data_IF_134501590810
#
_entry.id   IF_134501590810
#
_cell.length_a   1.000
_cell.length_b   1.000
_cell.length_c   1.000
_cell.angle_alpha   90.00
_cell.angle_beta   90.00
_cell.angle_gamma   90.00
#
_symmetry.space_group_name_H-M   'P 1'
#
loop_
_entity.id
_entity.type
_entity.pdbx_description
1 polymer ?
#
# COMPACT_ATOMS: atom_id res chain seq x y z
N UNK A 1 11.71 -25.90 11.14
CA UNK A 1 12.92 -25.63 10.30
C UNK A 1 14.52 -25.50 11.00
N UNK A 2 15.76 -25.71 10.50
CA UNK A 2 16.58 -25.88 11.75
C UNK A 2 17.26 -23.98 10.93
N UNK A 3 17.65 -23.02 12.07
CA UNK A 3 18.00 -22.11 12.06
C UNK A 3 19.51 -21.43 10.83
N UNK A 4 19.96 -22.56 10.78
CA UNK A 4 21.10 -22.24 9.68
C UNK A 4 20.32 -22.43 8.50
N UNK A 5 19.64 -23.36 8.60
CA UNK A 5 18.12 -23.50 7.10
C UNK A 5 17.62 -21.97 6.47
N UNK A 6 17.58 -21.44 7.47
CA UNK A 6 16.47 -20.28 7.37
C UNK A 6 17.80 -18.81 6.82
N UNK A 7 18.63 -18.75 7.71
CA UNK A 7 19.93 -17.68 7.39
C UNK A 7 20.18 -17.99 6.46
N UNK A 8 20.90 -19.24 5.69
CA UNK A 8 21.13 -19.80 4.47
C UNK A 8 19.83 -19.22 3.14
N UNK A 9 18.63 -19.80 3.29
CA UNK A 9 17.69 -19.43 2.12
C UNK A 9 17.62 -17.68 2.21
N UNK A 10 17.54 -16.79 3.04
CA UNK A 10 17.32 -15.41 2.92
C UNK A 10 18.81 -15.15 2.51
N UNK A 11 19.85 -15.19 3.10
CA UNK A 11 21.33 -15.15 2.44
C UNK A 11 21.18 -15.21 1.17
N UNK A 12 21.10 -16.37 0.88
CA UNK A 12 20.69 -17.27 -0.62
C UNK A 12 20.30 -16.13 -1.44
N UNK A 13 19.70 -16.06 -1.49
CA UNK A 13 18.05 -14.99 -2.25
C UNK A 13 18.95 -13.49 -2.34
N UNK A 14 19.60 -12.95 -1.25
CA UNK A 14 20.02 -11.83 -1.61
C UNK A 14 21.32 -11.76 -2.59
N UNK A 15 22.19 -12.80 -2.96
CA UNK A 15 23.42 -13.11 -3.77
C UNK A 15 22.68 -12.94 -5.10
N UNK A 16 23.79 -13.62 -6.31
CA UNK A 16 23.89 -13.15 -7.29
C UNK A 16 22.56 -13.40 -8.06
N UNK A 17 22.19 -12.27 -8.60
CA UNK A 17 20.82 -11.94 -9.05
C UNK A 17 20.70 -12.80 -10.44
N UNK A 18 19.63 -13.45 -10.87
CA UNK A 18 19.88 -14.10 -12.20
C UNK A 18 18.97 -13.44 -12.92
N UNK A 19 19.47 -13.66 -14.49
CA UNK A 19 19.46 -13.00 -15.72
C UNK A 19 17.79 -12.37 -15.62
N UNK A 20 16.99 -13.11 -15.22
CA UNK A 20 15.67 -12.92 -15.26
C UNK A 20 15.12 -11.95 -14.21
N UNK A 21 15.74 -11.41 -12.66
CA UNK A 21 16.28 -10.09 -11.81
C UNK A 21 16.55 -8.80 -12.99
N UNK A 22 17.27 -9.41 -13.57
CA UNK A 22 18.08 -7.60 -14.49
C UNK A 22 16.48 -7.61 -15.50
N UNK A 23 16.33 -8.38 -16.05
CA UNK A 23 15.07 -8.12 -16.84
C UNK A 23 13.83 -7.79 -16.30
N UNK A 24 13.34 -8.10 -15.20
CA UNK A 24 11.96 -7.28 -14.21
C UNK A 24 13.02 -5.85 -13.98
N UNK A 25 13.91 -5.64 -13.26
CA UNK A 25 14.61 -3.98 -13.20
C UNK A 25 14.38 -3.43 -14.54
N UNK A 26 15.32 -3.78 -15.51
CA UNK A 26 15.25 -3.12 -16.66
C UNK A 26 13.82 -2.60 -17.44
N UNK A 27 12.64 -3.33 -17.44
CA UNK A 27 11.35 -2.94 -17.58
C UNK A 27 10.81 -2.18 -16.60
N UNK A 28 10.72 -1.75 -15.23
CA UNK A 28 11.10 -1.84 -14.44
C UNK A 28 11.03 0.22 -14.46
N UNK A 29 12.62 0.02 -15.13
CA UNK A 29 13.32 1.23 -15.46
C UNK A 29 12.52 1.74 -16.80
N UNK A 30 12.55 0.81 -17.85
CA UNK A 30 11.48 1.65 -18.84
C UNK A 30 10.23 2.41 -18.47
N UNK A 31 9.52 1.41 -17.35
CA UNK A 31 7.90 1.86 -16.99
C UNK A 31 8.43 3.58 -16.58
N UNK A 32 9.17 3.63 -15.48
CA UNK A 32 9.57 4.74 -15.36
C UNK A 32 10.20 5.53 -16.13
N UNK A 33 10.89 5.24 -16.94
CA UNK A 33 11.45 6.48 -18.22
C UNK A 33 10.34 7.14 -18.87
N UNK A 34 9.37 5.90 -19.20
CA UNK A 34 7.54 6.46 -20.03
C UNK A 34 7.31 7.76 -18.81
N UNK A 35 7.36 6.85 -17.39
CA UNK A 35 6.30 7.78 -16.62
C UNK A 35 7.33 9.31 -16.80
N UNK A 36 8.13 9.65 -16.81
CA UNK A 36 9.18 10.67 -16.47
C UNK A 36 8.93 11.34 -17.82
N UNK A 37 9.20 10.77 -18.80
CA UNK A 37 9.04 11.18 -20.49
C UNK A 37 6.95 12.27 -20.74
N UNK A 38 6.18 11.54 -20.00
CA UNK A 38 5.38 11.82 -19.95
C UNK A 38 4.88 13.06 -18.84
N UNK A 39 5.37 12.78 -17.29
CA UNK A 39 5.44 14.35 -16.49
C UNK A 39 6.46 15.84 -17.29
N UNK A 40 7.63 14.84 -18.02
CA UNK A 40 8.50 16.33 -18.73
C UNK A 40 7.55 16.89 -19.93
N UNK A 41 6.49 16.48 -20.86
CA UNK A 41 5.93 16.86 -21.17
C UNK A 41 4.45 17.21 -20.74
N UNK A 42 3.94 16.74 -20.06
CA UNK A 42 3.17 17.76 -18.75
C UNK A 42 3.52 19.26 -18.29
N UNK A 43 4.84 18.80 -17.71
CA UNK A 43 5.71 20.47 -17.20
C UNK A 43 5.69 21.29 -18.83
N UNK A 44 5.66 21.74 -19.61
CA UNK A 44 6.37 21.92 -20.96
C UNK A 44 4.94 22.60 -21.41
N UNK A 45 3.94 21.55 -21.82
CA UNK A 45 2.48 21.78 -22.13
C UNK A 45 1.89 22.03 -21.14
N UNK A 46 1.94 22.13 -19.66
CA UNK A 46 0.93 22.53 -18.29
C UNK A 46 -0.11 21.06 -18.39
N UNK A 47 -1.30 21.34 -17.67
CA UNK A 47 -2.20 20.19 -17.81
C UNK A 47 -3.05 20.14 -18.57
N UNK A 48 -3.09 20.85 -19.64
CA UNK A 48 -4.29 20.51 -20.74
C UNK A 48 -3.65 19.12 -21.01
N UNK A 49 -2.82 18.60 -21.28
CA UNK A 49 -2.29 16.80 -21.73
C UNK A 49 -2.64 16.21 -20.60
N UNK A 50 -3.08 16.47 -18.99
CA UNK A 50 -4.55 15.80 -18.52
C UNK A 50 -5.94 15.91 -18.81
N UNK A 51 -6.68 14.87 -18.51
CA UNK A 51 -8.34 14.63 -18.37
C UNK A 51 -9.16 15.69 -17.63
N UNK A 52 -7.79 16.36 -16.38
CA UNK A 52 -8.32 17.49 -15.83
C UNK A 52 -8.72 18.48 -16.50
N UNK A 53 -10.32 19.06 -16.16
CA UNK A 53 -11.05 19.88 -16.98
C UNK A 53 -11.58 20.87 -15.65
N UNK A 54 -12.96 21.32 -16.12
CA UNK A 54 -13.72 22.18 -15.27
C UNK A 54 -15.10 21.33 -15.60
N UNK A 55 -15.99 20.88 -14.58
CA UNK A 55 -15.77 21.06 -13.34
C UNK A 55 -14.66 19.98 -12.33
N UNK A 56 -14.50 18.99 -13.70
CA UNK A 56 -13.31 17.75 -12.74
C UNK A 56 -11.69 18.21 -12.79
N UNK A 57 -11.32 18.74 -11.25
CA UNK A 57 -10.66 19.47 -11.10
C UNK A 57 -9.46 18.50 -10.50
N UNK A 58 -10.28 16.73 -10.00
CA UNK A 58 -9.77 15.57 -9.53
C UNK A 58 -10.09 14.27 -10.64
N UNK A 59 -8.62 14.11 -10.76
CA UNK A 59 -9.17 12.81 -11.82
C UNK A 59 -8.07 11.47 -11.60
N UNK A 60 -7.45 11.11 -12.65
CA UNK A 60 -6.36 10.08 -12.06
C UNK A 60 -5.38 10.43 -11.40
N UNK A 61 -4.47 11.58 -10.90
CA UNK A 61 -3.63 11.54 -10.30
C UNK A 61 -4.45 11.16 -8.65
N UNK A 62 -5.27 11.84 -8.45
CA UNK A 62 -5.87 11.81 -6.85
C UNK A 62 -6.25 10.29 -6.91
N UNK A 63 -6.55 9.55 -7.87
CA UNK A 63 -6.93 8.27 -7.97
C UNK A 63 -6.10 7.24 -7.00
N UNK A 64 -4.79 7.79 -8.31
CA UNK A 64 -3.92 6.68 -7.54
C UNK A 64 -3.15 7.16 -6.11
N UNK A 65 -3.16 8.60 -5.93
CA UNK A 65 -2.74 9.18 -4.57
C UNK A 65 -3.20 7.70 -3.74
N UNK A 66 -4.96 8.21 -3.63
CA UNK A 66 -5.88 7.57 -2.76
C UNK A 66 -5.61 5.65 -2.86
N UNK A 67 -5.32 5.39 -3.96
CA UNK A 67 -4.87 4.37 -4.23
C UNK A 67 -3.51 3.48 -3.81
N UNK A 68 -2.83 4.42 -3.62
CA UNK A 68 -1.34 3.98 -3.18
C UNK A 68 -1.24 3.93 -1.96
N UNK A 69 -2.17 5.21 -1.09
CA UNK A 69 -2.07 5.26 0.28
C UNK A 69 -2.78 4.04 0.79
N UNK A 70 -3.93 3.46 0.30
CA UNK A 70 -3.99 2.06 0.51
C UNK A 70 -3.76 1.10 0.48
N UNK A 71 -2.60 0.49 -0.45
CA UNK A 71 -1.92 -0.17 -0.98
C UNK A 71 -0.88 -0.12 0.47
N UNK A 72 -0.75 1.06 0.92
CA UNK A 72 0.69 0.86 2.23
C UNK A 72 -0.38 1.11 3.31
N UNK A 73 -1.55 0.84 3.61
CA UNK A 73 -2.00 0.79 4.76
C UNK A 73 -1.88 -1.35 5.63
N UNK A 74 -1.70 -1.81 4.31
CA UNK A 74 -2.23 -3.16 4.99
C UNK A 74 -0.71 -4.15 5.44
N UNK A 75 0.30 -3.26 4.80
CA UNK A 75 1.50 -3.78 5.20
C UNK A 75 1.85 -3.61 6.78
N UNK A 76 1.64 -2.30 6.59
CA UNK A 76 2.08 -1.81 8.56
C UNK A 76 0.82 -2.59 9.31
N UNK A 77 -0.54 -2.46 9.00
CA UNK A 77 -1.44 -3.58 9.61
C UNK A 77 -1.21 -4.96 9.73
N UNK A 78 -0.70 -5.62 8.60
CA UNK A 78 -0.55 -6.70 8.91
C UNK A 78 0.99 -6.94 9.12
N UNK A 79 1.91 -6.29 9.89
CA UNK A 79 3.40 -6.12 10.51
C UNK A 79 2.64 -6.19 11.94
N UNK A 80 1.85 -4.85 12.05
CA UNK A 80 1.77 -3.68 13.58
C UNK A 80 0.89 -5.28 14.29
N UNK A 81 -0.55 -5.12 13.77
CA UNK A 81 -1.42 -5.92 14.60
C UNK A 81 -1.67 -6.92 14.81
N UNK A 82 -1.24 -7.54 13.31
CA UNK A 82 -0.93 -9.36 13.70
C UNK A 82 0.09 -9.46 14.35
N UNK A 83 1.27 -8.57 14.81
CA UNK A 83 2.39 -8.58 15.84
C UNK A 83 1.75 -8.88 17.16
N UNK A 84 0.84 -7.44 17.34
CA UNK A 84 0.29 -7.41 18.47
C UNK A 84 -0.98 -8.58 19.51
N UNK A 85 -1.52 -9.08 17.71
CA UNK A 85 -2.42 -10.06 18.24
C UNK A 85 -1.48 -11.41 17.60
N UNK A 86 -0.16 -12.03 18.52
CA UNK A 86 0.38 -12.91 17.78
C UNK A 86 0.31 -13.88 16.86
N UNK A 87 -0.18 -13.19 16.08
CA UNK A 87 -0.45 -14.26 14.88
C UNK A 87 0.70 -15.22 13.99
N UNK A 88 0.59 -16.23 13.98
CA UNK A 88 1.79 -17.18 13.83
C UNK A 88 2.00 -16.98 12.42
N UNK A 89 0.91 -16.90 11.24
CA UNK A 89 1.41 -17.05 9.71
C UNK A 89 2.53 -15.78 9.12
N UNK A 90 2.14 -14.73 10.27
CA UNK A 90 2.25 -13.10 9.49
C UNK A 90 3.77 -13.25 9.56
N UNK A 91 4.61 -14.02 10.53
CA UNK A 91 5.98 -14.13 10.04
C UNK A 91 6.87 -14.41 8.57
N UNK A 92 6.09 -15.15 8.21
CA UNK A 92 6.44 -15.71 6.88
C UNK A 92 6.50 -14.53 5.70
N UNK A 93 5.45 -13.21 5.76
CA UNK A 93 5.03 -12.19 4.82
C UNK A 93 5.09 -10.79 5.51
N UNK A 94 5.21 -10.44 7.00
CA UNK A 94 5.66 -9.52 7.45
C UNK A 94 6.68 -7.80 6.70
N UNK A 95 7.89 -8.86 6.50
CA UNK A 95 9.14 -7.75 6.36
C UNK A 95 8.64 -7.47 4.62
N UNK A 96 8.42 -8.38 3.92
CA UNK A 96 8.20 -7.63 2.55
C UNK A 96 6.46 -6.77 2.71
N UNK A 97 6.01 -6.95 3.22
CA UNK A 97 4.56 -5.97 3.50
C UNK A 97 4.82 -5.03 4.09
N UNK A 98 5.80 -4.74 5.41
CA UNK A 98 6.88 -3.60 5.63
C UNK A 98 7.16 -3.02 4.72
N UNK A 99 8.31 -3.23 3.62
CA UNK A 99 8.63 -3.30 2.52
C UNK A 99 8.06 -2.33 1.72
N UNK A 100 7.09 -3.07 1.24
CA UNK A 100 6.05 -2.69 0.31
C UNK A 100 5.21 -1.20 0.96
N UNK A 101 4.94 -1.20 2.38
CA UNK A 101 4.50 -0.11 2.73
C UNK A 101 5.26 0.83 2.42
N UNK A 102 6.28 1.19 2.70
CA UNK A 102 6.88 2.35 2.52
C UNK A 102 7.70 2.76 1.32
N UNK A 103 7.73 1.58 0.43
CA UNK A 103 7.36 2.18 -1.18
C UNK A 103 6.29 2.75 -1.77
N UNK A 104 5.10 1.80 -1.49
CA UNK A 104 3.98 2.37 -1.50
C UNK A 104 3.94 4.17 -0.85
N UNK A 105 4.02 4.36 0.05
CA UNK A 105 3.63 5.81 0.54
C UNK A 105 4.79 6.46 -0.24
N UNK A 106 5.87 6.29 -0.53
CA UNK A 106 7.05 7.32 -1.19
C UNK A 106 6.23 7.79 -2.85
N UNK A 107 5.71 6.23 -3.49
CA UNK A 107 4.93 6.55 -4.62
C UNK A 107 3.81 7.22 -4.91
N UNK A 108 2.90 7.15 -3.62
CA UNK A 108 1.76 8.12 -3.19
C UNK A 108 2.29 9.69 -3.45
N UNK A 109 3.09 9.92 -2.43
CA UNK A 109 3.64 11.13 -2.18
C UNK A 109 3.96 11.74 -3.21
N UNK A 110 3.92 11.08 -4.53
CA UNK A 110 4.76 12.15 -6.05
C UNK A 110 3.34 12.66 -6.42
N UNK A 111 1.92 11.97 -6.02
CA UNK A 111 0.84 12.34 -6.97
C UNK A 111 0.85 13.65 -6.61
N UNK A 112 0.52 14.01 -5.01
CA UNK A 112 -0.15 15.87 -4.87
C UNK A 112 1.05 16.57 -5.65
N UNK A 113 2.63 16.62 -5.60
CA UNK A 113 3.32 17.15 -6.09
C UNK A 113 2.99 17.16 -8.46
N UNK A 114 2.47 15.87 -8.52
CA UNK A 114 2.12 15.73 -9.97
C UNK A 114 0.98 17.05 -10.30
N UNK A 115 -0.22 16.44 -9.48
CA UNK A 115 -0.82 17.41 -9.14
C UNK A 115 -1.06 18.84 -9.24
N UNK A 116 -0.04 19.20 -9.11
CA UNK A 116 0.36 20.67 -9.14
C UNK A 116 0.76 21.22 -10.67
N UNK A 117 0.90 20.66 -11.77
CA UNK A 117 1.58 20.64 -12.85
C UNK A 117 2.42 21.37 -12.64
N UNK A 118 2.84 22.40 -11.63
CA UNK A 118 4.32 22.68 -11.70
C UNK A 118 5.11 22.36 -10.34
N UNK A 119 5.57 21.17 -10.73
CA UNK A 119 6.17 20.25 -9.74
C UNK A 119 7.40 21.35 -8.82
N UNK A 120 7.96 22.33 -8.89
CA UNK A 120 8.57 23.03 -8.32
C UNK A 120 7.71 24.14 -7.29
N UNK A 121 6.42 24.35 -7.07
CA UNK A 121 5.53 25.00 -6.16
C UNK A 121 5.50 23.91 -5.23
N UNK A 122 5.18 22.82 -4.72
CA UNK A 122 5.26 21.71 -4.22
C UNK A 122 5.14 21.93 -2.55
N UNK A 123 6.32 23.32 -2.29
CA UNK A 123 6.20 23.80 -0.97
C UNK A 123 5.01 24.63 -0.36
N UNK A 124 4.02 24.94 -1.62
CA UNK A 124 2.54 25.41 -1.39
C UNK A 124 1.87 24.12 -0.19
N UNK A 125 2.40 23.24 -0.37
CA UNK A 125 1.60 21.84 0.30
C UNK A 125 1.91 22.14 1.80
N UNK A 126 2.87 22.64 1.99
CA UNK A 126 3.29 22.77 3.42
C UNK A 126 2.69 24.75 3.92
N UNK A 127 2.47 24.13 5.19
CA UNK A 127 1.53 25.56 5.78
C UNK A 127 2.84 26.66 6.31
N UNK A 128 2.78 27.61 4.86
CA UNK A 128 3.93 28.79 5.85
C UNK A 128 2.73 30.10 5.90
N UNK A 129 3.87 30.74 6.42
CA UNK A 129 2.96 32.58 6.07
C UNK A 129 3.89 32.73 4.47
N UNK A 130 2.51 33.12 3.83
CA UNK A 130 2.43 33.53 2.46
C UNK A 130 2.78 35.39 2.41
N UNK A 131 3.04 35.95 1.34
CA UNK A 131 3.30 37.41 0.97
C UNK A 131 1.83 38.28 1.39
N UNK A 132 0.74 37.50 0.74
CA UNK A 132 -0.83 38.11 0.57
C UNK A 132 -0.85 37.98 2.13
N UNK A 133 -0.21 37.69 3.61
CA UNK A 133 -0.48 37.70 4.64
C UNK A 133 -2.13 36.70 5.00
N UNK A 134 -2.50 35.86 4.03
CA UNK A 134 -3.69 35.07 4.13
C UNK A 134 -3.38 33.52 5.52
N UNK A 135 -4.70 33.92 6.21
CA UNK A 135 -4.20 32.79 7.10
C UNK A 135 -4.23 31.13 6.97
N UNK A 136 -3.18 30.52 7.04
CA UNK A 136 -3.75 28.64 6.48
C UNK A 136 -4.65 28.37 7.16
N UNK A 137 -5.73 27.74 6.38
CA UNK A 137 -6.64 26.76 6.84
C UNK A 137 -6.26 25.82 7.49
N UNK A 138 -6.36 25.53 8.70
CA UNK A 138 -5.77 23.97 9.64
C UNK A 138 -7.22 23.64 9.66
N UNK A 139 -8.35 23.62 9.60
CA UNK A 139 -9.42 23.36 9.26
C UNK A 139 -9.20 22.13 8.15
N UNK A 140 -8.83 22.52 7.00
CA UNK A 140 -8.72 21.42 5.60
C UNK A 140 -8.44 20.38 5.91
N UNK A 141 -8.90 19.50 5.59
CA UNK A 141 -8.15 17.75 5.76
C UNK A 141 -7.18 17.72 4.81
N UNK A 142 -7.24 18.29 3.48
CA UNK A 142 -5.70 18.53 2.49
C UNK A 142 -4.64 18.68 3.21
N UNK A 143 -4.96 20.05 4.81
CA UNK A 143 -3.52 20.06 5.38
C UNK A 143 -3.36 19.50 6.18
N UNK A 144 -4.34 18.34 6.73
CA UNK A 144 -3.90 17.08 7.54
C UNK A 144 -3.31 15.99 6.78
N UNK A 145 -3.34 16.04 5.21
CA UNK A 145 -3.30 14.68 4.94
C UNK A 145 -1.33 14.66 4.81
N UNK A 146 -0.88 16.24 4.34
CA UNK A 146 0.37 16.42 4.83
C UNK A 146 1.25 15.93 5.60
N UNK A 147 0.82 16.31 7.08
CA UNK A 147 0.78 15.56 8.16
C UNK A 147 0.92 14.16 8.26
N UNK A 148 -0.18 13.40 8.42
CA UNK A 148 -0.78 12.40 8.40
C UNK A 148 0.41 11.50 7.41
N UNK A 149 0.89 11.70 6.01
CA UNK A 149 1.35 10.88 5.26
C UNK A 149 2.34 11.10 5.72
N UNK A 150 3.41 12.11 5.91
CA UNK A 150 4.74 12.47 6.81
C UNK A 150 4.81 11.95 7.76
N UNK A 151 4.30 11.79 8.94
CA UNK A 151 4.01 10.63 9.93
C UNK A 151 3.85 9.61 10.04
N UNK A 152 2.95 9.11 9.33
CA UNK A 152 3.09 7.76 8.40
C UNK A 152 4.11 7.33 7.92
N UNK A 153 4.94 7.67 6.76
CA UNK A 153 6.07 7.53 6.11
C UNK A 153 7.41 7.48 7.43
N UNK A 154 7.21 8.06 8.41
CA UNK A 154 8.47 8.15 9.40
C UNK A 154 8.29 6.94 10.71
N UNK A 155 6.77 6.66 10.99
CA UNK A 155 6.70 5.58 11.79
C UNK A 155 7.20 4.07 10.89
N UNK A 156 5.78 4.21 9.38
CA UNK A 156 6.32 2.82 9.05
C UNK A 156 7.83 2.65 9.03
N UNK A 157 8.95 3.88 8.18
CA UNK A 157 10.29 3.38 7.86
C UNK A 157 10.95 3.24 9.43
N UNK A 158 10.40 3.70 10.35
CA UNK A 158 11.35 3.13 11.60
C UNK A 158 10.87 1.95 11.84
N UNK A 159 9.20 1.65 12.19
CA UNK A 159 9.38 0.11 11.96
C UNK A 159 10.09 -1.16 10.99
N UNK A 160 9.53 -0.80 9.76
CA UNK A 160 10.59 -1.44 9.30
C UNK A 160 12.43 -1.31 9.17
N UNK A 161 12.77 -0.40 9.67
CA UNK A 161 14.31 -0.37 10.00
C UNK A 161 14.37 -0.88 11.12
N UNK A 162 13.48 -0.64 12.36
CA UNK A 162 13.94 -1.80 13.49
C UNK A 162 13.73 -3.18 13.73
N UNK A 163 13.08 -3.37 12.95
CA UNK A 163 12.48 -4.88 12.70
C UNK A 163 13.81 -5.45 11.62
N UNK A 164 14.38 -4.99 10.85
CA UNK A 164 15.17 -4.99 10.22
C UNK A 164 17.06 -5.53 10.87
N UNK A 165 16.95 -4.39 11.73
CA UNK A 165 18.25 -4.68 12.82
C UNK A 165 19.21 -6.03 12.78
N UNK A 166 17.95 -6.87 13.76
CA UNK A 166 18.60 -8.00 13.96
C UNK A 166 18.95 -9.01 12.97
N UNK A 167 18.37 -8.98 11.64
CA UNK A 167 18.24 -9.62 10.33
C UNK A 167 19.80 -8.86 9.54
N UNK A 168 20.17 -7.78 9.62
CA UNK A 168 21.07 -6.96 9.26
C UNK A 168 21.85 -8.00 9.67
N UNK A 169 22.42 -7.92 11.52
CA UNK A 169 23.42 -8.21 12.13
C UNK A 169 23.70 -9.79 11.57
N UNK A 170 22.54 -10.79 11.20
CA UNK A 170 22.92 -11.94 11.11
C UNK A 170 23.55 -11.95 9.26
N UNK A 171 22.84 -11.25 8.48
CA UNK A 171 23.78 -11.29 7.32
C UNK A 171 24.96 -10.47 7.08
N UNK A 172 25.36 -9.59 8.52
CA UNK A 172 26.83 -8.87 8.08
C UNK A 172 27.52 -10.05 8.56
N UNK A 173 27.38 -11.06 9.59
CA UNK A 173 28.37 -12.21 10.14
C UNK A 173 28.13 -13.09 9.21
N UNK A 174 27.67 -13.33 8.03
CA UNK A 174 27.30 -14.10 6.69
C UNK A 174 28.61 -13.08 5.85
N UNK A 175 28.40 -11.97 5.65
CA UNK A 175 29.16 -11.10 4.68
C UNK A 175 30.87 -10.85 4.74
N UNK A 176 31.06 -11.09 3.36
CA UNK A 176 32.74 -10.06 3.47
C UNK A 176 33.21 -9.27 2.82
N UNK A 177 34.29 -8.69 3.01
CA UNK A 177 34.65 -7.39 2.38
C UNK A 177 33.95 -6.32 2.71
N UNK A 178 33.40 -5.36 1.51
CA UNK A 178 32.35 -4.34 1.41
C UNK A 178 31.36 -4.11 2.48
N UNK A 179 30.55 -5.34 2.15
CA UNK A 179 28.83 -5.52 2.00
C UNK A 179 28.98 -5.81 3.77
N UNK A 180 29.77 -6.40 4.44
CA UNK A 180 29.98 -6.58 6.22
C UNK A 180 29.95 -5.24 6.86
N UNK A 181 30.64 -4.07 6.31
CA UNK A 181 31.12 -3.06 6.54
C UNK A 181 29.85 -2.15 6.85
N UNK A 182 28.94 -1.83 5.54
CA UNK A 182 27.58 -1.77 4.91
C UNK A 182 26.36 -2.32 5.89
N UNK A 183 26.25 -3.59 5.89
CA UNK A 183 25.67 -4.09 7.11
C UNK A 183 25.92 -4.02 8.65
N UNK A 184 27.18 -4.05 8.52
CA UNK A 184 27.83 -4.08 10.11
C UNK A 184 27.52 -2.28 10.53
N UNK A 185 27.51 -1.15 9.29
CA UNK A 185 26.79 0.21 9.97
C UNK A 185 25.27 -0.05 10.15
N UNK A 186 24.87 -0.51 8.95
CA UNK A 186 22.95 -0.63 9.03
C UNK A 186 22.60 -1.54 10.24
N UNK A 187 23.00 -2.63 11.50
CA UNK A 187 22.96 -3.20 12.01
C UNK A 187 22.99 -2.47 13.40
N UNK A 188 23.63 -1.14 13.24
CA UNK A 188 23.57 -0.39 14.72
C UNK A 188 24.43 -1.00 15.71
N UNK A 189 25.22 -1.89 15.57
CA UNK A 189 26.43 -2.54 16.84
C UNK A 189 25.28 -3.74 17.10
N UNK A 190 24.21 -3.53 16.93
CA UNK A 190 23.63 -5.47 17.33
C UNK A 190 24.40 -6.56 17.44
N UNK A 191 24.69 -7.20 18.18
CA UNK A 191 25.34 -8.20 18.26
C UNK A 191 24.55 -9.62 19.10
N UNK A 192 23.85 -9.88 18.95
CA UNK A 192 22.74 -10.39 19.85
C UNK A 192 22.91 -10.83 21.39
N UNK A 193 23.68 -10.07 22.09
CA UNK A 193 23.31 -9.84 23.49
C UNK A 193 22.45 -9.80 23.93
N UNK A 194 21.53 -10.77 25.20
CA UNK A 194 20.60 -10.61 25.80
C UNK A 194 19.97 -8.86 26.37
N UNK A 195 20.42 -7.71 26.72
CA UNK A 195 19.91 -6.59 26.76
C UNK A 195 19.71 -6.49 25.47
N UNK A 196 20.56 -6.53 24.20
CA UNK A 196 19.98 -5.90 23.24
C UNK A 196 18.37 -6.46 22.52
N UNK A 197 18.23 -7.78 22.95
CA UNK A 197 17.33 -8.38 22.33
C UNK A 197 16.17 -7.78 22.94
N UNK A 198 16.37 -7.74 24.64
CA UNK A 198 15.26 -6.79 25.30
C UNK A 198 14.75 -5.64 25.15
N UNK A 199 16.19 -4.81 24.46
CA UNK A 199 15.81 -3.23 23.96
C UNK A 199 14.95 -3.98 22.95
N UNK A 200 15.50 -3.96 21.69
CA UNK A 200 14.79 -4.62 20.81
C UNK A 200 13.02 -4.82 21.13
N UNK A 201 12.91 -5.94 21.58
CA UNK A 201 11.79 -6.57 21.54
C UNK A 201 11.20 -5.22 22.05
N UNK A 202 11.04 -4.51 23.21
CA UNK A 202 10.30 -3.62 23.76
C UNK A 202 10.38 -2.52 22.72
N UNK A 203 11.23 -2.02 21.83
CA UNK A 203 11.28 -0.85 20.90
C UNK A 203 10.22 -1.22 19.70
N UNK A 204 10.23 -2.69 19.49
CA UNK A 204 9.57 -2.98 18.11
C UNK A 204 8.04 -3.49 18.76
N UNK A 205 7.69 -3.66 19.50
CA UNK A 205 6.43 -3.14 20.50
C UNK A 205 6.19 -1.70 20.44
N UNK A 206 6.41 -1.24 20.87
CA UNK A 206 6.45 0.65 21.09
C UNK A 206 5.98 0.97 19.77
N UNK A 207 6.87 0.98 18.95
CA UNK A 207 6.70 0.69 17.30
C UNK A 207 5.30 0.84 16.88
N UNK A 208 5.20 -0.83 17.35
CA UNK A 208 3.88 -1.72 16.82
C UNK A 208 2.48 -1.20 17.40
N UNK A 209 2.94 -0.43 18.54
CA UNK A 209 1.64 -0.25 19.37
C UNK A 209 0.88 1.39 18.47
N UNK A 210 2.44 1.92 18.17
CA UNK A 210 2.06 3.68 17.91
C UNK A 210 1.58 3.43 15.86
N UNK A 211 2.06 2.31 15.37
CA UNK A 211 1.78 2.23 14.10
C UNK A 211 0.10 2.10 14.09
N UNK A 212 -0.52 1.18 14.87
CA UNK A 212 -1.80 0.79 14.65
C UNK A 212 -2.35 1.63 14.55
N UNK A 213 -2.98 2.32 15.26
CA UNK A 213 -3.90 3.74 15.56
C UNK A 213 -3.60 4.82 14.44
N UNK A 214 -2.32 4.96 13.92
CA UNK A 214 -2.03 5.62 13.11
C UNK A 214 -2.36 5.41 11.63
N UNK A 215 -2.02 3.74 11.61
CA UNK A 215 -2.61 3.41 10.67
C UNK A 215 -4.38 3.92 10.06
N UNK A 216 -5.01 3.19 11.17
CA UNK A 216 -6.17 3.75 11.10
C UNK A 216 -6.84 5.39 10.65
N UNK A 217 -6.19 6.28 11.88
CA UNK A 217 -6.14 7.51 11.35
C UNK A 217 -5.93 8.30 10.02
N UNK A 218 -4.78 7.74 9.47
CA UNK A 218 -4.38 8.35 8.18
C UNK A 218 -5.41 8.02 7.40
N UNK A 219 -5.82 7.05 6.63
CA UNK A 219 -6.74 6.61 5.99
C UNK A 219 -8.24 7.41 6.75
N UNK A 220 -8.32 7.26 7.60
CA UNK A 220 -9.45 8.40 8.35
C UNK A 220 -9.80 9.81 7.81
N UNK A 221 -8.17 10.12 7.60
CA UNK A 221 -8.04 11.40 7.30
C UNK A 221 -8.05 11.72 5.69
N UNK A 222 -7.35 11.11 4.82
CA UNK A 222 -7.40 10.94 3.66
C UNK A 222 -8.98 10.92 2.85
N UNK A 223 -9.82 9.81 4.11
CA UNK A 223 -11.33 9.79 3.84
C UNK A 223 -12.25 10.91 3.28
N UNK A 224 -11.58 12.21 4.86
CA UNK A 224 -12.04 13.41 5.01
C UNK A 224 -12.16 14.48 4.06
N UNK A 225 -11.04 14.41 2.83
CA UNK A 225 -10.46 15.18 1.87
C UNK A 225 -12.32 15.08 1.10
N UNK A 226 -13.05 13.99 1.03
CA UNK A 226 -14.07 13.42 0.49
C UNK A 226 -15.12 13.63 1.32
N UNK A 227 -15.19 13.05 2.32
CA UNK A 227 -16.73 13.16 3.45
C UNK A 227 -16.82 14.62 4.18
N UNK A 228 -16.14 15.55 4.40
CA UNK A 228 -16.31 17.10 4.71
C UNK A 228 -16.70 18.15 3.87
N UNK A 229 -16.60 17.77 2.25
CA UNK A 229 -17.18 18.08 1.22
C UNK A 229 -18.38 18.26 1.02
N UNK A 230 -18.87 19.52 0.23
CA UNK A 230 -20.53 19.46 0.08
C UNK A 230 -20.62 18.98 -1.08
N UNK A 231 -19.29 18.35 -1.77
CA UNK A 231 -19.92 17.91 -3.16
C UNK A 231 -21.06 16.79 -2.64
N UNK A 232 -21.92 16.62 -3.87
CA UNK A 232 -22.89 15.25 -3.72
C UNK A 232 -22.33 13.67 -4.34
N UNK A 233 -22.43 13.01 -3.76
CA UNK A 233 -22.19 11.61 -3.43
C UNK A 233 -20.39 11.44 -2.83
N UNK A 234 -20.09 12.47 -1.99
CA UNK A 234 -18.83 12.42 -1.36
C UNK A 234 -19.47 13.49 0.03
N UNK A 235 -20.69 14.05 0.23
CA UNK A 235 -20.74 13.95 1.98
C UNK A 235 -21.17 12.88 2.08
N UNK A 236 -20.35 11.90 3.20
CA UNK A 236 -20.90 10.49 3.91
C UNK A 236 -20.11 10.41 5.02
N UNK A 237 -20.61 10.02 6.34
CA UNK A 237 -20.30 10.10 7.28
C UNK A 237 -19.48 8.02 7.29
N UNK A 238 -19.91 7.73 6.61
CA UNK A 238 -19.02 6.15 6.43
C UNK A 238 -17.64 6.05 5.75
N UNK A 239 -17.95 7.09 5.35
CA UNK A 239 -16.31 6.92 4.28
C UNK A 239 -15.07 6.96 5.36
N UNK A 240 -14.98 7.32 6.22
CA UNK A 240 -13.53 7.28 7.32
C UNK A 240 -13.20 5.17 7.67
N UNK A 241 -14.68 4.95 8.25
CA UNK A 241 -14.26 3.28 8.78
C UNK A 241 -14.09 2.33 7.20
N UNK A 242 -15.22 2.67 5.89
CA UNK A 242 -15.26 2.24 4.85
C UNK A 242 -13.84 2.29 4.07
N UNK A 243 -13.03 3.57 4.36
CA UNK A 243 -12.20 4.14 3.75
C UNK A 243 -11.00 2.78 4.06
N UNK A 244 -11.10 2.67 5.31
CA UNK A 244 -9.87 1.63 6.34
C UNK A 244 -10.31 0.50 5.95
N UNK A 245 -11.44 0.20 6.02
CA UNK A 245 -11.30 -1.57 5.78
C UNK A 245 -11.07 -1.60 4.19
N UNK A 246 -11.26 -0.62 2.94
CA UNK A 246 -11.10 -0.63 1.77
C UNK A 246 -9.32 -0.88 1.23
N UNK A 247 -8.63 -0.09 2.16
CA UNK A 247 -7.44 -0.30 2.54
C UNK A 247 -6.26 -1.68 3.57
N UNK A 248 -7.19 -2.18 4.14
CA UNK A 248 -6.92 -3.34 4.58
C UNK A 248 -7.08 -4.41 3.72
N UNK A 249 -8.21 -4.16 2.66
CA UNK A 249 -8.64 -4.69 1.60
C UNK A 249 -7.93 -5.29 0.46
N UNK A 250 -7.34 -3.69 -0.04
CA UNK A 250 -6.45 -4.00 -1.57
C UNK A 250 -5.06 -4.20 -0.72
N UNK A 251 -4.76 -3.63 0.29
CA UNK A 251 -3.29 -3.65 0.49
C UNK A 251 -3.10 -5.33 0.42
N UNK A 252 -3.73 -5.81 1.78
CA UNK A 252 -3.79 -7.27 1.60
C UNK A 252 -3.34 -7.99 0.50
N UNK A 253 -4.49 -7.66 -0.61
CA UNK A 253 -5.01 -8.22 -1.80
C UNK A 253 -3.39 -8.05 -2.64
N UNK A 254 -2.88 -6.73 -2.36
CA UNK A 254 -1.37 -7.07 -2.96
C UNK A 254 -0.15 -7.36 -2.32
N UNK A 255 -0.37 -7.45 -1.08
CA UNK A 255 0.55 -8.50 -0.34
C UNK A 255 0.70 -9.74 -1.05
N UNK A 256 -0.45 -10.34 -1.13
CA UNK A 256 -0.72 -11.60 -1.88
C UNK A 256 -0.62 -11.27 -3.39
N UNK A 257 -0.65 -10.88 -4.33
CA UNK A 257 -0.09 -10.48 -5.62
C UNK A 257 1.30 -10.79 -5.32
N UNK A 258 2.17 -9.80 -4.90
CA UNK A 258 3.56 -10.08 -5.08
C UNK A 258 4.12 -11.07 -4.62
N UNK A 259 3.65 -11.94 -2.81
CA UNK A 259 4.28 -12.74 -2.52
C UNK A 259 3.95 -14.16 -3.40
N UNK A 260 2.66 -14.49 -4.17
CA UNK A 260 2.43 -16.00 -4.29
C UNK A 260 3.69 -16.30 -5.62
N UNK A 261 4.32 -14.96 -6.49
CA UNK A 261 4.90 -15.36 -7.54
C UNK A 261 6.45 -15.57 -6.79
N UNK A 262 6.97 -14.32 -5.61
CA UNK A 262 8.33 -14.73 -5.35
C UNK A 262 8.43 -16.02 -4.64
N UNK A 263 7.31 -16.59 -3.54
CA UNK A 263 7.49 -17.82 -2.83
C UNK A 263 7.98 -18.94 -4.48
N UNK A 264 7.69 -18.93 -5.65
CA UNK A 264 7.99 -19.58 -6.98
C UNK A 264 9.56 -19.53 -7.53
N UNK A 265 9.57 -17.98 -7.51
CA UNK A 265 10.73 -16.90 -8.31
C UNK A 265 12.11 -17.46 -7.30
N UNK A 266 11.64 -17.83 -6.16
CA UNK A 266 13.00 -17.27 -5.15
C UNK A 266 13.40 -19.13 -4.66
N UNK A 267 14.25 -19.50 -4.51
CA UNK A 267 14.23 -20.99 -4.29
C UNK A 267 14.72 -20.95 -2.77
N UNK A 268 13.46 -21.57 -1.86
CA UNK A 268 13.88 -22.20 -0.81
C UNK A 268 12.70 -20.94 0.23
N UNK A 269 11.62 -20.04 -0.84
CA UNK A 269 10.69 -19.23 -0.09
C UNK A 269 9.41 -20.09 -0.28
N UNK A 270 9.52 -21.34 -0.81
CA UNK A 270 8.35 -22.85 -0.81
C UNK A 270 8.28 -23.20 0.39
N UNK A 271 9.39 -23.06 0.94
CA UNK A 271 9.72 -24.29 2.28
C UNK A 271 9.12 -22.95 3.40
N UNK A 272 9.23 -21.72 3.67
CA UNK A 272 9.01 -20.68 4.27
C UNK A 272 7.48 -20.14 4.48
N UNK A 273 7.08 -19.63 3.12
CA UNK A 273 5.57 -19.31 2.92
C UNK A 273 4.49 -19.95 2.65
N UNK A 274 3.54 -20.74 3.72
CA UNK A 274 3.14 -21.77 3.22
C UNK A 274 1.39 -21.42 2.90
N UNK A 275 1.10 -22.33 2.44
CA UNK A 275 -0.28 -21.97 2.18
C UNK A 275 -1.16 -21.66 3.08
N UNK A 276 -0.84 -21.87 4.30
CA UNK A 276 -1.34 -21.24 5.90
C UNK A 276 -1.68 -19.79 5.87
N UNK A 277 -0.23 -19.09 5.52
CA UNK A 277 -0.39 -18.09 5.92
C UNK A 277 -0.96 -17.24 4.95
N UNK A 278 -1.15 -17.27 3.45
CA UNK A 278 -2.15 -17.26 2.26
C UNK A 278 -3.50 -17.20 2.80
N UNK A 279 -4.23 -18.80 3.35
CA UNK A 279 -5.20 -18.75 3.57
C UNK A 279 -5.51 -18.07 5.07
N UNK A 280 -4.68 -17.40 5.94
CA UNK A 280 -5.58 -16.54 7.10
C UNK A 280 -5.58 -15.12 6.30
N UNK A 281 -4.71 -14.68 5.30
CA UNK A 281 -4.72 -13.23 4.44
C UNK A 281 -5.83 -13.57 3.42
N UNK A 282 -6.95 -14.55 3.03
CA UNK A 282 -7.85 -14.79 2.28
C UNK A 282 -9.12 -14.71 3.21
N UNK A 283 -9.17 -15.26 4.69
CA UNK A 283 -9.92 -14.65 5.79
C UNK A 283 -9.97 -13.18 5.74
N UNK A 284 -9.11 -12.47 5.78
CA UNK A 284 -8.90 -10.83 6.20
C UNK A 284 -9.66 -10.21 5.12
N UNK A 285 -9.48 -10.81 3.70
CA UNK A 285 -10.01 -9.89 2.20
C UNK A 285 -11.40 -10.55 2.17
N UNK A 286 -11.64 -11.70 2.78
CA UNK A 286 -12.90 -11.71 3.00
C UNK A 286 -14.04 -11.26 3.73
N UNK A 287 -13.47 -11.08 4.72
CA UNK A 287 -14.20 -10.33 6.14
C UNK A 287 -14.07 -8.59 5.60
N UNK A 288 -13.01 -7.94 4.90
CA UNK A 288 -12.88 -6.56 4.83
C UNK A 288 -13.77 -6.51 3.25
N UNK A 289 -13.67 -7.28 2.65
CA UNK A 289 -14.71 -7.08 1.08
C UNK A 289 -16.40 -7.63 1.92
N UNK A 290 -16.81 -8.04 2.61
CA UNK A 290 -17.88 -8.40 2.88
C UNK A 290 -18.52 -6.57 3.64
N UNK A 291 -17.26 -5.77 4.46
CA UNK A 291 -17.71 -4.53 5.14
C UNK A 291 -17.83 -3.93 3.78
N UNK A 292 -16.85 -3.76 2.76
CA UNK A 292 -16.99 -3.00 2.07
C UNK A 292 -18.35 -2.83 1.05
N UNK A 293 -18.77 -4.21 1.11
CA UNK A 293 -20.13 -4.60 0.32
C UNK A 293 -21.10 -3.83 1.09
N UNK A 294 -21.46 -4.25 2.38
CA UNK A 294 -22.39 -3.77 3.01
C UNK A 294 -21.78 -1.84 3.49
N UNK A 295 -20.99 -1.50 2.92
CA UNK A 295 -20.28 0.22 3.03
C UNK A 295 -21.25 0.39 1.73
N UNK A 296 -21.06 -0.48 0.14
CA UNK A 296 -21.78 0.12 -0.68
C UNK A 296 -23.11 0.02 -0.55
N UNK A 297 -23.92 -0.68 0.01
CA UNK A 297 -25.27 -0.78 0.38
C UNK A 297 -25.97 -0.04 0.88
N UNK A 298 -25.12 0.70 2.39
CA UNK A 298 -25.54 1.66 2.98
C UNK A 298 -25.36 3.23 2.31
N UNK A 299 -24.58 3.37 1.14
CA UNK A 299 -24.31 4.70 0.92
C UNK A 299 -25.73 4.78 0.11
N UNK A 300 -25.78 3.74 -1.07
CA UNK A 300 -27.15 3.77 -1.96
C UNK A 300 -28.30 3.81 -1.17
N UNK A 301 -28.35 3.25 0.16
CA UNK A 301 -29.64 3.40 0.98
C UNK A 301 -29.70 4.74 1.67
N UNK A 302 -28.74 5.27 1.86
CA UNK A 302 -28.72 6.37 2.54
C UNK A 302 -29.11 7.76 1.76
N UNK A 303 -28.42 7.44 0.14
CA UNK A 303 -28.53 8.32 -0.65
C UNK A 303 -30.04 8.42 -0.99
N UNK A 304 -31.14 7.34 -1.16
CA UNK A 304 -32.06 7.48 -1.21
C UNK A 304 -33.14 7.85 -0.27
N UNK A 305 -32.47 7.35 0.98
CA UNK A 305 -33.62 7.71 2.46
C UNK A 305 -33.61 9.07 2.59
N UNK A 306 -32.30 9.61 2.48
CA UNK A 306 -31.96 11.16 2.83
C UNK A 306 -33.20 11.88 2.36
N UNK A 307 -33.51 12.30 0.92
CA UNK A 307 -34.48 12.89 0.05
C UNK A 307 -33.45 14.07 -0.45
N UNK A 308 -32.59 13.99 -0.33
CA UNK A 308 -31.84 15.04 -1.27
C UNK A 308 -31.73 13.97 -2.47
N UNK A 309 -32.32 14.85 -3.85
CA UNK A 309 -32.13 14.62 -5.34
C UNK A 309 -30.75 15.08 -5.47
N UNK A 310 -30.06 15.62 -5.16
CA UNK A 310 -28.42 15.95 -5.79
C UNK A 310 -27.70 14.42 -5.41
N UNK A 311 -27.52 14.09 -4.47
CA UNK A 311 -27.68 12.85 -4.24
C UNK A 311 -27.91 11.33 -4.64
N UNK A 312 -29.17 11.15 -4.88
CA UNK A 312 -29.71 10.10 -5.00
C UNK A 312 -29.68 10.07 -6.78
N UNK A 313 -29.45 11.26 -7.30
CA UNK A 313 -29.16 11.69 -8.97
C UNK A 313 -27.85 10.78 -8.80
N UNK A 314 -27.13 11.27 -8.47
CA UNK A 314 -25.33 10.97 -8.24
C UNK A 314 -25.38 9.07 -8.45
N UNK A 315 -25.91 8.80 -7.04
CA UNK A 315 -25.82 7.08 -6.92
C UNK A 315 -26.55 6.78 -8.28
N UNK A 316 -27.13 6.91 -8.72
CA UNK A 316 -27.95 6.29 -9.76
C UNK A 316 -27.10 6.77 -11.15
N UNK A 317 -26.13 7.69 -11.39
CA UNK A 317 -25.16 8.48 -12.67
C UNK A 317 -24.43 6.78 -12.23
N UNK A 318 -24.00 6.44 -11.38
CA UNK A 318 -22.45 5.68 -10.94
C UNK A 318 -23.35 4.60 -11.67
N UNK A 319 -23.90 3.65 -11.61
CA UNK A 319 -24.20 2.54 -12.11
C UNK A 319 -24.86 2.45 -13.73
N UNK A 320 -25.63 4.10 -14.09
CA UNK A 320 -26.57 4.09 -15.29
C UNK A 320 -25.66 4.77 -16.49
N UNK A 321 -24.95 5.59 -15.88
CA UNK A 321 -24.29 7.03 -16.14
C UNK A 321 -23.17 6.27 -17.45
N UNK A 322 -22.16 7.45 -17.67
CA UNK A 322 -21.28 7.35 -18.62
C UNK A 322 -20.27 6.21 -17.93
N UNK A 323 -19.87 6.41 -16.67
CA UNK A 323 -18.99 5.57 -16.22
C UNK A 323 -19.34 4.21 -15.40
N UNK A 324 -20.65 3.79 -16.01
CA UNK A 324 -21.56 2.81 -15.62
C UNK A 324 -20.88 1.54 -15.67
N UNK A 325 -19.80 1.28 -16.58
CA UNK A 325 -19.11 0.39 -17.35
C UNK A 325 -17.74 -0.36 -16.11
N UNK A 326 -17.46 1.14 -15.60
CA UNK A 326 -16.42 1.29 -14.76
C UNK A 326 -16.95 0.20 -13.31
N UNK A 327 -18.19 0.94 -12.63
CA UNK A 327 -18.96 0.26 -11.58
C UNK A 327 -19.14 -0.47 -11.55
N UNK A 328 -19.98 -1.16 -12.72
CA UNK A 328 -20.24 -2.58 -12.22
C UNK A 328 -18.62 -3.51 -12.17
N UNK A 329 -17.67 -2.91 -13.10
CA UNK A 329 -16.47 -3.89 -12.73
C UNK A 329 -15.63 -3.74 -11.64
N UNK A 330 -16.16 -2.62 -10.83
CA UNK A 330 -16.14 -2.66 -9.72
C UNK A 330 -16.51 -3.54 -8.39
N UNK A 331 -17.56 -3.26 -8.70
CA UNK A 331 -18.99 -4.16 -7.76
C UNK A 331 -18.29 -5.75 -7.97
N UNK A 332 -18.18 -6.17 -9.31
CA UNK A 332 -17.62 -7.51 -9.76
C UNK A 332 -16.33 -7.80 -8.75
N UNK A 333 -15.33 -6.77 -9.01
CA UNK A 333 -13.98 -7.09 -8.46
C UNK A 333 -14.10 -7.18 -7.32
N UNK A 334 -14.61 -6.28 -6.33
CA UNK A 334 -14.77 -6.11 -4.89
C UNK A 334 -15.68 -6.61 -3.99
N UNK A 335 -17.15 -7.34 -4.66
CA UNK A 335 -18.04 -7.62 -4.24
C UNK A 335 -18.39 -9.35 -4.40
N UNK A 336 -18.44 -9.50 -5.79
CA UNK A 336 -18.33 -10.72 -6.19
C UNK A 336 -17.01 -11.55 -6.25
N UNK A 337 -16.00 -11.13 -6.94
CA UNK A 337 -14.95 -12.28 -6.72
C UNK A 337 -14.85 -12.33 -5.16
N UNK A 338 -14.05 -11.71 -4.18
CA UNK A 338 -13.47 -12.10 -2.78
C UNK A 338 -14.66 -12.74 -2.14
N UNK A 339 -16.01 -12.93 -2.55
CA UNK A 339 -16.85 -14.49 -2.15
C UNK A 339 -16.35 -15.56 -2.29
N UNK A 340 -15.48 -15.97 -3.32
CA UNK A 340 -14.59 -17.41 -3.94
C UNK A 340 -14.29 -17.33 -2.33
N UNK A 341 -13.73 -16.99 -1.64
CA UNK A 341 -12.80 -17.08 -0.41
C UNK A 341 -13.47 -17.85 0.44
N UNK A 342 -15.03 -18.02 0.53
CA UNK A 342 -15.78 -18.86 1.58
C UNK A 342 -15.18 -20.44 1.04
N UNK A 343 -14.99 -20.80 0.03
CA UNK A 343 -14.91 -21.93 -0.06
C UNK A 343 -13.19 -22.19 0.25
N UNK A 344 -12.48 -23.07 1.07
CA UNK A 344 -11.63 -23.66 1.44
C UNK A 344 -10.56 -24.01 0.45
N UNK A 345 -11.05 -24.71 -1.16
CA UNK A 345 -10.28 -25.53 -2.14
C UNK A 345 -9.42 -24.06 -2.42
N UNK A 346 -10.63 -23.22 -2.65
CA UNK A 346 -9.80 -21.85 -3.80
C UNK A 346 -8.60 -21.22 -2.62
N UNK A 347 -9.27 -20.71 -1.26
CA UNK A 347 -8.20 -20.44 -0.39
C UNK A 347 -6.83 -21.22 -0.17
N UNK A 348 -6.83 -21.94 -0.54
CA UNK A 348 -5.46 -23.04 -0.92
C UNK A 348 -5.08 -23.54 -2.17
N UNK A 349 -5.21 -22.43 -3.18
CA UNK A 349 -5.01 -22.36 -4.66
C UNK A 349 -4.18 -21.62 -4.83
N UNK A 350 -3.22 -21.51 -5.54
CA UNK A 350 -2.14 -20.61 -4.98
C UNK A 350 -2.86 -19.37 -6.36
N UNK A 351 -3.11 -20.22 -7.99
CA UNK A 351 -3.58 -19.61 -9.01
C UNK A 351 -5.01 -19.08 -8.66
N UNK A 352 -5.48 -19.29 -7.85
CA UNK A 352 -7.12 -18.94 -8.00
C UNK A 352 -6.79 -17.33 -6.32
N UNK A 353 -5.81 -17.82 -5.97
CA UNK A 353 -5.50 -17.03 -4.59
C UNK A 353 -4.80 -15.51 -5.14
N UNK A 354 -3.92 -15.81 -6.38
CA UNK A 354 -3.54 -14.41 -7.08
C UNK A 354 -4.39 -13.56 -7.84
N UNK A 355 -5.42 -15.00 -8.61
CA UNK A 355 -5.99 -13.85 -9.58
C UNK A 355 -7.46 -13.21 -9.20
N UNK A 356 -8.03 -13.57 -7.83
CA UNK A 356 -9.07 -13.37 -7.04
C UNK A 356 -8.38 -11.43 -6.99
N UNK A 357 -6.55 -11.72 -6.12
CA UNK A 357 -6.03 -10.66 -5.58
C UNK A 357 -5.67 -9.60 -6.63
N UNK A 358 -5.32 -9.99 -7.95
CA UNK A 358 -4.94 -8.80 -9.06
C UNK A 358 -6.58 -8.62 -9.51
N UNK A 359 -7.71 -9.25 -9.24
CA UNK A 359 -8.99 -8.33 -9.44
C UNK A 359 -9.17 -7.41 -8.45
N UNK A 360 -8.83 -7.90 -7.54
CA UNK A 360 -9.20 -6.85 -6.12
C UNK A 360 -8.76 -5.42 -6.13
N UNK A 361 -6.84 -5.81 -6.61
CA UNK A 361 -6.28 -4.58 -6.65
C UNK A 361 -6.89 -3.34 -8.16
N UNK A 362 -7.55 -4.65 -9.09
CA UNK A 362 -8.33 -3.62 -10.01
C UNK A 362 -9.47 -2.76 -10.01
N UNK A 363 -10.61 -3.46 -8.96
CA UNK A 363 -11.55 -3.07 -8.32
C UNK A 363 -11.07 -2.13 -7.46
N UNK A 364 -10.30 -1.74 -6.23
CA UNK A 364 -10.10 -1.01 -5.35
C UNK A 364 -9.12 0.08 -6.35
N UNK A 365 -8.55 0.43 -7.17
CA UNK A 365 -8.51 1.68 -8.39
C UNK A 365 -9.77 1.99 -9.10
N UNK A 366 -10.81 1.29 -9.40
CA UNK A 366 -12.09 1.57 -10.23
C UNK A 366 -12.40 2.08 -8.72
N UNK A 367 -12.66 1.92 -8.09
CA UNK A 367 -13.40 2.04 -6.88
C UNK A 367 -13.43 3.81 -6.75
N UNK A 368 -11.66 4.30 -6.33
CA UNK A 368 -10.79 5.30 -6.08
C UNK A 368 -12.07 6.34 -7.31
N UNK A 369 -11.35 5.95 -8.56
CA UNK A 369 -11.92 6.01 -9.71
C UNK A 369 -13.39 6.97 -9.66
N UNK A 370 -14.05 5.96 -9.34
CA UNK A 370 -15.79 6.22 -9.79
C UNK A 370 -16.21 7.05 -8.63
N UNK A 371 -15.53 7.18 -7.25
CA UNK A 371 -15.91 8.42 -6.44
C UNK A 371 -15.02 9.59 -6.23
N UNK A 372 -14.35 9.50 -6.86
CA UNK A 372 -13.33 10.80 -7.21
C UNK A 372 -14.30 11.06 -8.43
N UNK A 373 -14.25 10.78 -10.04
CA UNK A 373 -14.75 11.45 -11.10
C UNK A 373 -15.85 11.54 -11.07
N UNK A 374 -16.84 10.36 -10.67
CA UNK A 374 -18.65 10.73 -11.42
C UNK A 374 -19.05 12.03 -10.26
N UNK A 375 -18.45 12.08 -9.01
CA UNK A 375 -19.39 12.67 -8.17
C UNK A 375 -18.64 14.85 -8.61
N UNK A 376 -18.03 14.52 -9.26
CA UNK A 376 -17.01 15.90 -9.51
C UNK A 376 -17.63 16.48 -11.45
N UNK A 377 -18.19 15.14 -12.02
CA UNK A 377 -18.99 15.28 -13.62
C UNK A 377 -20.21 15.69 -13.25
N UNK A 378 -20.80 15.65 -12.26
CA UNK A 378 -22.22 15.97 -11.66
C UNK A 378 -22.59 16.50 -10.74
N UNK A 379 -21.51 17.63 -10.66
CA UNK A 379 -22.19 18.82 -9.44
C UNK A 379 -24.15 19.28 -9.42
N UNK A 380 -23.93 19.76 -8.74
CA UNK A 380 -25.48 20.69 -8.31
C UNK A 380 -26.01 21.09 -9.78
N UNK A 381 -24.97 22.01 -10.14
CA UNK A 381 -25.69 22.80 -11.74
C UNK A 381 -25.55 21.76 -12.54
N UNK A 382 -26.54 21.65 -13.49
CA UNK A 382 -26.63 20.48 -14.34
C UNK A 382 -25.63 21.39 -16.12
N UNK A 383 -25.75 22.50 -15.69
CA UNK A 383 -24.79 23.72 -16.58
C UNK A 383 -23.72 23.42 -16.51
N UNK A 384 -22.68 22.88 -15.62
CA UNK A 384 -21.79 22.76 -14.92
C UNK A 384 -21.01 21.35 -15.19
N UNK A 385 -22.06 20.28 -15.37
CA UNK A 385 -21.99 19.06 -15.36
C UNK A 385 -20.59 18.53 -16.83
N UNK A 386 -19.52 17.75 -16.71
CA UNK A 386 -18.75 17.78 -17.86
C UNK A 386 -18.60 16.01 -17.93
N UNK A 387 -17.67 15.97 -18.37
CA UNK A 387 -16.93 14.24 -18.70
C UNK A 387 -15.44 14.35 -18.97
N UNK A 388 -15.14 13.30 -18.18
CA UNK A 388 -13.80 12.70 -17.83
C UNK A 388 -13.04 11.70 -19.03
N UNK A 389 -12.17 12.60 -19.78
CA UNK A 389 -11.71 11.17 -20.84
C UNK A 389 -10.06 10.98 -19.88
N UNK A 390 -9.54 9.89 -20.30
CA UNK A 390 -8.10 9.50 -19.75
C UNK A 390 -7.60 10.07 -20.86
N UNK A 391 -6.54 10.39 -20.67
CA UNK A 391 -5.35 11.17 -21.56
C UNK A 391 -3.96 10.54 -21.20
N UNK A 392 -3.34 10.15 -22.54
CA UNK A 392 -1.96 9.52 -22.40
C UNK A 392 -1.41 9.64 -21.71
N UNK A 393 -0.53 11.26 -21.11
CA UNK A 393 -0.05 11.27 -20.08
C UNK A 393 -0.10 11.13 -18.98
N UNK A 394 -1.67 11.12 -18.42
CA UNK A 394 -2.06 10.58 -16.91
C UNK A 394 -1.83 8.44 -16.74
N UNK A 395 -2.23 8.07 -18.22
CA UNK A 395 -2.23 6.71 -18.19
C UNK A 395 -0.23 6.33 -18.46
N UNK A 396 0.45 7.18 -18.83
CA UNK A 396 1.75 6.55 -18.71
C UNK A 396 2.09 7.23 -17.57
N UNK A 397 1.73 7.93 -16.89
CA UNK A 397 2.35 8.47 -14.92
C UNK A 397 2.14 7.37 -14.17
N UNK A 398 0.88 6.70 -14.24
CA UNK A 398 -0.11 5.49 -13.71
C UNK A 398 1.00 4.54 -13.96
N UNK A 399 1.23 4.13 -15.13
CA UNK A 399 2.25 2.85 -15.36
C UNK A 399 3.58 3.15 -14.83
N UNK A 400 3.78 4.45 -14.68
CA UNK A 400 5.17 4.56 -14.56
C UNK A 400 5.27 4.68 -12.99
N UNK A 401 4.08 5.01 -12.16
CA UNK A 401 3.88 5.08 -11.10
C UNK A 401 4.33 3.25 -10.30
N UNK A 402 3.76 2.18 -10.99
CA UNK A 402 4.12 1.45 -11.06
C UNK A 402 5.14 0.58 -11.21
N UNK A 403 5.77 1.16 -12.01
CA UNK A 403 7.47 1.23 -12.35
C UNK A 403 8.68 1.31 -11.56
N UNK A 404 7.96 2.49 -10.63
CA UNK A 404 8.89 3.14 -9.43
C UNK A 404 8.63 1.77 -8.40
N UNK A 405 7.17 2.17 -7.59
CA UNK A 405 7.25 0.74 -6.68
C UNK A 405 7.52 -0.50 -6.98
N UNK A 406 7.51 -1.39 -8.08
CA UNK A 406 8.44 -2.38 -8.26
C UNK A 406 9.69 -2.04 -8.62
N UNK A 407 10.47 -0.85 -8.53
CA UNK A 407 11.77 -0.78 -8.70
C UNK A 407 12.39 -1.47 -7.59
N UNK A 408 11.71 -0.14 -6.48
CA UNK A 408 12.57 -0.31 -5.30
C UNK A 408 12.25 -1.47 -4.44
N UNK A 409 10.79 -1.95 -5.32
CA UNK A 409 10.51 -3.57 -4.15
C UNK A 409 11.98 -4.42 -4.37
N UNK A 410 12.62 -4.57 -6.41
CA UNK A 410 13.29 -5.52 -6.72
C UNK A 410 14.47 -5.35 -6.11
N UNK A 411 15.08 -3.93 -5.76
CA UNK A 411 15.92 -3.80 -5.32
C UNK A 411 16.08 -4.12 -3.78
N UNK A 412 15.17 -3.94 -3.22
CA UNK A 412 14.76 -4.65 -1.53
C UNK A 412 15.30 -5.90 -1.51
N UNK A 413 14.78 -6.68 -2.44
CA UNK A 413 14.73 -8.19 -2.13
C UNK A 413 16.18 -8.22 -2.69
N UNK A 414 16.70 -8.07 -3.39
CA UNK A 414 18.49 -8.21 -3.55
C UNK A 414 19.53 -7.17 -2.54
N UNK A 415 19.09 -6.19 -2.03
CA UNK A 415 20.00 -4.93 -1.21
C UNK A 415 19.64 -5.66 0.44
N UNK A 416 18.31 -5.99 0.89
CA UNK A 416 17.83 -6.27 2.28
C UNK A 416 17.19 -7.44 2.71
N UNK A 417 17.57 -8.14 3.68
CA UNK A 417 16.19 -9.27 3.55
C UNK A 417 14.89 -9.49 3.58
N UNK A 418 14.45 -9.81 2.65
CA UNK A 418 12.91 -9.93 2.27
C UNK A 418 12.01 -10.96 3.27
N UNK A 419 12.65 -11.64 4.15
CA UNK A 419 11.84 -12.50 5.36
C UNK A 419 12.52 -12.14 6.62
N UNK A 420 11.42 -11.88 7.51
CA UNK A 420 12.12 -11.56 8.50
C UNK A 420 12.32 -12.69 9.55
N UNK A 421 13.96 -12.94 8.98
CA UNK A 421 14.72 -14.01 9.86
C UNK A 421 14.66 -14.10 11.67
N UNK A 422 15.07 -13.42 12.07
CA UNK A 422 14.64 -13.28 13.67
C UNK A 422 13.08 -13.71 14.06
N UNK A 423 12.46 -13.33 13.32
CA UNK A 423 10.52 -13.12 13.62
C UNK A 423 10.48 -15.23 13.09
N UNK A 424 10.85 -15.43 12.10
CA UNK A 424 10.52 -16.71 11.49
C UNK A 424 11.29 -17.95 12.45
N UNK A 425 12.21 -17.27 12.89
CA UNK A 425 13.04 -18.61 14.35
C UNK A 425 12.07 -18.67 15.40
N UNK A 426 11.72 -17.61 15.94
CA UNK A 426 10.80 -17.21 17.59
C UNK A 426 9.62 -18.60 16.85
N UNK A 427 8.85 -19.22 15.93
CA UNK A 427 8.23 -20.32 15.19
C UNK A 427 8.98 -21.52 15.48
N UNK A 428 10.13 -21.59 15.20
CA UNK A 428 10.48 -22.88 15.61
C UNK A 428 11.66 -23.17 16.85
N UNK A 429 11.75 -24.44 17.23
CA UNK A 429 12.58 -25.17 18.37
C UNK A 429 14.01 -24.32 18.50
N UNK A 430 14.58 -23.78 19.43
CA UNK A 430 15.88 -23.40 19.57
C UNK A 430 16.73 -24.86 19.43
N UNK A 431 17.77 -24.73 18.68
CA UNK A 431 18.97 -25.64 18.89
C UNK A 431 19.67 -26.03 19.78
N UNK A 432 19.30 -27.03 20.36
CA UNK A 432 19.96 -27.63 21.68
C UNK A 432 21.40 -27.23 21.76
N UNK A 433 21.46 -26.80 22.68
CA UNK A 433 23.41 -26.40 23.04
C UNK A 433 23.35 -27.61 23.12
N UNK A 434 25.26 -27.86 22.68
CA UNK A 434 25.53 -28.90 22.41
C UNK A 434 26.43 -28.43 24.09
N UNK A 435 26.00 -29.17 25.20
CA UNK A 435 26.97 -29.19 25.62
C UNK A 435 28.76 -28.49 25.81
N UNK A 436 29.22 -27.86 26.48
CA UNK A 436 30.61 -27.81 26.10
C UNK A 436 30.78 -28.69 26.69
N UNK A 437 31.95 -29.43 25.90
CA UNK A 437 32.56 -30.43 26.93
C UNK A 437 33.51 -29.94 27.09
N UNK A 438 33.57 -29.52 28.61
CA UNK A 438 34.92 -28.76 29.44
C UNK A 438 35.69 -29.90 29.69
N UNK A 439 37.05 -29.31 28.96
CA UNK A 439 37.93 -30.45 29.00
C UNK A 439 38.65 -30.63 30.38
#
# INVERSE_FOLDING_TARGET
>A
MNYNRINTIVYDSMQKPRVGWFACVLFAILLVGMGIYALYYQILNGMEGSGINHPIGWGVYITNFVFWIGIAHAGTLISAIMYLTRAPFRNSICRASEAMTVFAIMTAGLFPIIHLGRIWNFYWLVPYANQRQLWINFKSPLVWDLFAISVYLLVSFSFFYVGLVPDLATIRDKSKGWKRRIYGLLAVGFRGANYQWLHYVKGYLLVAALATPLVISVHSIVSWDFAVSSIPGWHSTIFAPYFVAGAIFSGSAMVMTIMIPLRRLIKGFDEIITVEAFEGMAKIILLTGMIITLSYAVEFFMSSYSGSEHEKAIFWYRPFGEYGGYFWLMIFCNCVAPLLFWFRKIRRNYRALFLISLLINIGMWLERFVIVVTSLAHDFLPSTWGSYQFEWVEVWITIGSFGWFFFWFLLFLKSLPSLAISEIKENETPPLRKKAVIP
#
